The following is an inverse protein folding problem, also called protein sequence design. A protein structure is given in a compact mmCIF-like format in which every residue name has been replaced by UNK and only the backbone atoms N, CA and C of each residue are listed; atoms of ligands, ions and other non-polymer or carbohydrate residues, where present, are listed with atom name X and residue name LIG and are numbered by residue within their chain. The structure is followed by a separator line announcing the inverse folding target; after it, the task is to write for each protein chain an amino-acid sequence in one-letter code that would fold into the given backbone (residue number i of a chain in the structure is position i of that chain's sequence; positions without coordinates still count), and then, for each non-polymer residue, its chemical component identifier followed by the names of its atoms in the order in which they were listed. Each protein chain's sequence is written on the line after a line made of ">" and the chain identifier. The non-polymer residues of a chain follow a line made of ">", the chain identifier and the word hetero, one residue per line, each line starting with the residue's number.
data_IF_711193669718
#
_entry.id   IF_711193669718
#
_cell.length_a   1.000
_cell.length_b   1.000
_cell.length_c   1.000
_cell.angle_alpha   90.00
_cell.angle_beta   90.00
_cell.angle_gamma   90.00
#
_symmetry.space_group_name_H-M   'P 1'
#
loop_
_entity.id
_entity.type
_entity.pdbx_description
1 polymer ?
#
# COMPACT_ATOMS: atom_id res chain seq x y z
N UNK A 1 -4.78 -20.25 -27.72
CA UNK A 1 -4.62 -19.46 -26.44
C UNK A 1 -5.99 -18.93 -25.94
N UNK A 2 -6.30 -19.74 -24.80
CA UNK A 2 -7.92 -18.83 -23.93
C UNK A 2 -6.63 -17.70 -23.17
N UNK A 3 -7.17 -16.23 -23.20
CA UNK A 3 -6.95 -14.94 -22.51
C UNK A 3 -8.30 -15.47 -21.23
N UNK A 4 -7.38 -15.89 -20.16
CA UNK A 4 -8.56 -16.64 -18.79
C UNK A 4 -8.62 -14.98 -18.43
N UNK A 5 -9.81 -14.29 -18.22
CA UNK A 5 -10.60 -12.96 -18.05
C UNK A 5 -10.51 -13.28 -16.58
N UNK A 6 -9.11 -12.64 -15.76
CA UNK A 6 -9.42 -12.62 -14.16
C UNK A 6 -10.26 -11.89 -14.15
N UNK A 7 -10.92 -12.38 -12.68
CA UNK A 7 -12.72 -12.28 -12.68
C UNK A 7 -12.48 -11.11 -11.83
N UNK A 8 -13.63 -10.21 -12.38
CA UNK A 8 -12.89 -8.95 -12.05
C UNK A 8 -12.93 -8.82 -10.29
N UNK A 9 -13.57 -9.32 -9.89
CA UNK A 9 -13.24 -9.29 -8.43
C UNK A 9 -11.90 -9.61 -7.74
N UNK A 10 -11.29 -10.13 -8.33
CA UNK A 10 -9.42 -10.44 -8.50
C UNK A 10 -9.25 -8.87 -8.08
N UNK A 11 -9.39 -8.26 -9.42
CA UNK A 11 -8.79 -6.83 -9.46
C UNK A 11 -9.18 -5.80 -8.38
N UNK A 12 -10.47 -6.07 -7.62
CA UNK A 12 -11.52 -5.57 -6.54
C UNK A 12 -10.65 -5.42 -5.57
N UNK A 13 -10.53 -7.27 -5.16
CA UNK A 13 -9.51 -7.77 -3.83
C UNK A 13 -7.69 -7.44 -3.77
N UNK A 14 -7.49 -6.98 -4.96
CA UNK A 14 -5.95 -6.27 -5.29
C UNK A 14 -6.17 -4.47 -4.72
N UNK A 15 -6.98 -3.58 -4.99
CA UNK A 15 -7.29 -2.98 -5.12
C UNK A 15 -7.40 -2.20 -3.45
N UNK A 16 -8.41 -3.11 -3.21
CA UNK A 16 -8.99 -2.99 -1.41
C UNK A 16 -7.38 -3.39 -0.87
N UNK A 17 -6.54 -4.71 -0.74
CA UNK A 17 -5.04 -5.19 -0.54
C UNK A 17 -4.50 -4.05 -0.68
N UNK A 18 -4.25 -3.19 -1.71
CA UNK A 18 -3.12 -1.80 -1.71
C UNK A 18 -3.71 -0.60 -0.73
N UNK A 19 -4.86 -0.59 -0.86
CA UNK A 19 -5.42 0.65 0.11
C UNK A 19 -4.93 0.11 1.55
N UNK A 20 -5.68 -0.88 1.89
CA UNK A 20 -5.31 -1.64 3.31
C UNK A 20 -4.27 -2.06 3.51
N UNK A 21 -2.56 -2.20 3.21
CA UNK A 21 -1.51 -2.54 3.01
C UNK A 21 -0.79 -1.08 3.32
N UNK A 22 -1.64 0.09 2.08
CA UNK A 22 -1.17 1.12 2.37
C UNK A 22 -1.09 1.99 3.72
N UNK A 23 -2.64 1.81 4.25
CA UNK A 23 -3.04 2.62 5.46
C UNK A 23 -2.10 1.91 6.91
N UNK A 24 -2.15 0.45 6.41
CA UNK A 24 -1.41 -0.06 7.36
C UNK A 24 0.17 0.49 7.43
N UNK A 25 0.62 0.24 6.65
CA UNK A 25 1.90 1.47 6.51
C UNK A 25 2.11 2.99 7.00
N UNK A 26 1.17 3.45 6.35
CA UNK A 26 0.82 4.77 6.73
C UNK A 26 0.97 4.84 8.54
N UNK A 27 -0.04 3.89 8.97
CA UNK A 27 0.01 3.40 10.26
C UNK A 27 1.45 3.94 11.25
N UNK A 28 2.35 2.30 10.28
CA UNK A 28 3.54 2.33 11.06
C UNK A 28 4.31 3.25 10.96
N UNK A 29 4.48 4.36 9.84
CA UNK A 29 4.85 5.59 9.79
C UNK A 29 4.61 6.46 10.39
N UNK A 30 3.34 6.45 10.93
CA UNK A 30 3.11 7.83 11.82
C UNK A 30 3.52 6.91 13.27
N UNK A 31 3.76 6.30 13.69
CA UNK A 31 3.95 5.23 14.35
C UNK A 31 5.45 5.90 15.05
N UNK A 32 5.91 5.24 13.70
CA UNK A 32 7.72 5.69 13.95
C UNK A 32 7.96 7.35 13.82
N UNK A 33 7.68 8.07 13.41
CA UNK A 33 7.62 9.56 13.79
C UNK A 33 7.04 9.73 14.46
N UNK A 34 6.24 9.71 15.36
CA UNK A 34 5.55 10.26 16.58
C UNK A 34 6.63 9.45 18.28
N UNK A 35 7.16 8.21 17.99
CA UNK A 35 7.60 7.66 18.93
C UNK A 35 9.64 7.67 18.61
N UNK A 36 9.68 7.69 17.63
CA UNK A 36 11.38 7.73 17.17
C UNK A 36 11.76 5.88 16.94
N UNK A 37 11.09 5.55 16.87
CA UNK A 37 11.27 4.09 17.58
C UNK A 37 10.36 3.18 16.10
N UNK A 38 11.15 1.99 15.76
CA UNK A 38 10.33 1.19 14.87
C UNK A 38 9.08 0.76 15.37
N UNK A 39 7.86 0.55 14.35
CA UNK A 39 6.92 -0.12 14.94
C UNK A 39 6.55 -1.53 15.75
N UNK A 40 6.40 -1.96 16.65
CA UNK A 40 6.66 -3.18 17.11
C UNK A 40 5.80 -4.03 16.57
N UNK A 41 4.44 -3.51 15.55
CA UNK A 41 3.82 -4.58 14.97
C UNK A 41 3.85 -4.81 13.33
N UNK A 42 4.94 -4.43 12.65
CA UNK A 42 5.63 -4.07 11.68
C UNK A 42 5.94 -5.81 11.18
N UNK A 43 5.86 -6.19 10.18
CA UNK A 43 5.97 -7.44 9.21
C UNK A 43 7.04 -7.96 9.29
N UNK A 44 7.73 -8.77 9.72
CA UNK A 44 9.74 -9.52 10.13
C UNK A 44 10.44 -8.94 8.58
N UNK A 45 9.36 -9.07 7.62
CA UNK A 45 10.13 -8.42 6.29
C UNK A 45 10.66 -6.97 6.07
N UNK A 46 9.69 -5.92 6.99
CA UNK A 46 10.36 -4.81 6.84
C UNK A 46 11.38 -5.05 8.19
N UNK A 47 11.30 -5.48 8.98
CA UNK A 47 12.01 -5.51 9.94
C UNK A 47 13.87 -5.64 10.22
N UNK A 48 14.01 -6.25 8.48
CA UNK A 48 15.51 -6.02 7.87
C UNK A 48 16.28 -4.71 7.39
N UNK A 49 14.95 -3.19 7.51
CA UNK A 49 15.48 -2.08 6.88
C UNK A 49 15.39 -1.74 8.13
N UNK A 50 14.65 -2.05 9.37
CA UNK A 50 14.68 -1.68 10.78
C UNK A 50 16.36 -1.97 11.17
N UNK A 51 16.60 -3.08 10.76
CA UNK A 51 18.02 -3.73 11.51
C UNK A 51 19.01 -3.13 10.42
N UNK A 52 19.01 -2.94 9.53
CA UNK A 52 19.89 -2.00 8.20
C UNK A 52 20.48 -0.70 8.22
N UNK A 53 18.96 0.11 8.81
CA UNK A 53 18.77 1.27 9.54
C UNK A 53 19.47 1.31 10.99
N UNK A 54 19.25 0.54 12.01
CA UNK A 54 19.73 0.41 13.35
C UNK A 54 20.94 0.73 13.31
N UNK A 55 22.15 0.50 12.37
CA UNK A 55 23.78 0.79 12.21
C UNK A 55 23.34 2.35 12.59
N UNK A 56 22.98 3.00 12.10
CA UNK A 56 22.88 4.73 12.25
C UNK A 56 22.59 5.45 13.08
N UNK A 57 21.86 4.43 14.21
CA UNK A 57 21.43 4.77 15.33
C UNK A 57 20.15 4.95 15.80
N UNK A 58 19.57 4.79 17.12
CA UNK A 58 17.68 4.83 17.48
C UNK A 58 16.78 5.69 16.84
N UNK A 59 17.14 6.58 16.87
CA UNK A 59 17.00 8.01 16.72
C UNK A 59 16.29 8.07 14.92
N UNK A 60 17.70 7.68 14.47
CA UNK A 60 17.96 7.78 13.22
C UNK A 60 17.00 6.87 12.14
N UNK A 61 16.85 5.66 12.71
CA UNK A 61 16.47 4.70 12.39
C UNK A 61 14.64 5.01 12.44
N UNK A 62 14.26 5.55 13.61
CA UNK A 62 12.89 6.07 13.68
C UNK A 62 12.34 6.90 12.43
N UNK A 63 13.63 7.93 12.28
CA UNK A 63 12.87 8.49 11.01
C UNK A 63 12.98 8.32 9.64
N UNK A 64 13.99 8.02 9.09
CA UNK A 64 14.82 7.05 8.25
C UNK A 64 13.56 5.70 7.72
N UNK A 65 13.08 4.96 8.80
CA UNK A 65 12.19 4.14 8.68
C UNK A 65 10.59 4.64 8.32
N UNK A 66 9.93 5.39 9.71
CA UNK A 66 8.98 6.41 9.44
C UNK A 66 9.25 6.86 8.00
N UNK A 67 10.14 7.50 7.22
CA UNK A 67 10.12 7.72 5.91
C UNK A 67 9.47 6.88 5.14
N UNK A 68 10.64 5.84 4.93
CA UNK A 68 10.51 4.67 3.78
C UNK A 68 8.83 3.94 4.04
N UNK A 69 8.70 3.97 5.00
CA UNK A 69 7.03 3.18 5.16
C UNK A 69 6.19 4.09 5.17
N UNK A 70 6.49 5.47 5.14
CA UNK A 70 5.32 6.96 4.68
C UNK A 70 5.20 6.78 2.91
N UNK A 71 6.23 6.68 2.34
CA UNK A 71 6.66 6.85 0.93
C UNK A 71 6.31 5.38 0.25
N UNK A 72 6.10 4.27 0.67
CA UNK A 72 5.58 2.86 0.41
C UNK A 72 3.89 2.86 0.63
N UNK A 73 3.70 3.03 1.98
CA UNK A 73 1.79 3.27 2.30
C UNK A 73 2.02 4.56 1.34
N UNK A 74 2.01 5.71 1.02
CA UNK A 74 1.55 6.83 0.24
C UNK A 74 1.50 6.09 -1.72
N UNK A 75 2.50 5.47 -2.16
CA UNK A 75 2.56 4.64 -2.74
C UNK A 75 1.40 3.65 -3.44
N UNK A 76 1.59 2.67 -2.17
CA UNK A 76 0.25 1.85 -2.67
C UNK A 76 -1.25 2.47 -2.01
N UNK A 77 -1.64 3.16 -1.31
CA UNK A 77 -2.86 4.03 -1.65
C UNK A 77 -2.86 4.49 -2.73
N UNK A 78 -1.67 5.42 -3.39
CA UNK A 78 -2.18 5.67 -4.76
C UNK A 78 -2.43 4.73 -5.69
N UNK A 79 -1.72 3.57 -5.77
CA UNK A 79 -2.59 2.65 -6.95
C UNK A 79 -3.19 2.13 -6.53
N UNK A 80 -4.19 1.50 -5.00
CA UNK A 80 -5.22 1.20 -4.83
C UNK A 80 -5.92 2.26 -5.45
N UNK A 81 -5.97 3.49 -5.29
CA UNK A 81 -6.87 4.66 -5.53
C UNK A 81 -7.05 4.53 -7.17
N UNK A 82 -5.66 4.60 -7.96
CA UNK A 82 -5.82 4.12 -9.17
C UNK A 82 -6.66 3.23 -10.05
N UNK A 83 -6.31 2.16 -9.04
CA UNK A 83 -7.37 0.69 -9.75
C UNK A 83 -8.70 0.66 -9.49
N UNK A 84 -8.91 1.09 -8.24
CA UNK A 84 -10.55 1.40 -8.01
C UNK A 84 -11.15 2.47 -8.82
N UNK A 85 -10.45 3.76 -9.64
CA UNK A 85 -10.86 4.73 -10.33
C UNK A 85 -10.95 4.01 -12.13
N UNK A 86 -9.73 2.84 -12.25
CA UNK A 86 -10.23 2.42 -13.36
C UNK A 86 -11.20 1.25 -13.82
N UNK A 87 -11.55 0.51 -12.55
CA UNK A 87 -12.97 -0.33 -12.66
C UNK A 87 -13.65 0.71 -12.18
N UNK A 88 -14.01 1.45 -12.07
CA UNK A 88 -15.27 2.18 -12.13
C UNK A 88 -15.59 3.25 -13.58
N UNK A 89 -14.44 3.43 -13.91
CA UNK A 89 -14.44 3.71 -15.52
C UNK A 89 -14.79 2.65 -16.18
N UNK A 90 -14.48 1.25 -16.39
CA UNK A 90 -14.98 0.46 -16.96
C UNK A 90 -16.48 -0.12 -16.64
N UNK A 91 -16.62 -0.34 -15.50
CA UNK A 91 -18.08 -0.65 -15.37
C UNK A 91 -19.01 0.86 -15.70
N UNK A 92 -18.77 2.13 -15.65
CA UNK A 92 -19.47 2.82 -16.60
C UNK A 92 -19.30 2.64 -17.76
N UNK A 93 -18.67 2.52 -18.70
CA UNK A 93 -18.50 2.09 -20.44
C UNK A 93 -19.28 1.05 -20.69
N UNK A 94 -19.27 0.02 -19.95
CA UNK A 94 -19.98 -0.76 -19.98
C UNK A 94 -21.73 -0.99 -19.58
N UNK A 95 -21.80 -0.12 -19.02
CA UNK A 95 -23.36 0.21 -19.00
C UNK A 95 -23.94 0.87 -20.04
N UNK A 96 -22.96 2.02 -20.16
CA UNK A 96 -23.37 2.45 -21.72
C UNK A 96 -23.51 2.16 -22.96
N UNK A 97 -22.22 1.05 -23.12
CA UNK A 97 -22.73 -0.16 -24.53
C UNK A 97 -23.94 -0.53 -24.21
N UNK A 98 -24.38 -1.02 -23.29
CA UNK A 98 -25.38 -2.33 -23.10
C UNK A 98 -27.29 -0.83 -23.12
N UNK A 99 -27.21 0.20 -23.09
CA UNK A 99 -27.92 1.13 -22.94
C UNK A 99 -28.59 1.10 -24.12
N UNK A 100 -29.82 0.98 -24.93
CA UNK A 100 -30.53 1.24 -26.41
C UNK A 100 -30.59 2.50 -26.53
#
# INVERSE_FOLDING_TARGET
>A
MTWRTEPASSSKGVALGCLVFGAYLLAGAFYAFARGKWPWFMLPLLDIFAFLISLFGERASGYIGGGLLGLLGLASVALGVALFVRLRRIEKNAALDIAP
#
